data_IF_766358108747
#
_entry.id   IF_766358108747
#
_cell.length_a   1.000
_cell.length_b   1.000
_cell.length_c   1.000
_cell.angle_alpha   90.00
_cell.angle_beta   90.00
_cell.angle_gamma   90.00
#
_symmetry.space_group_name_H-M   'P 1'
#
loop_
_entity.id
_entity.type
_entity.pdbx_description
1 polymer ?
#
# COMPACT_ATOMS: atom_id res chain seq x y z
N UNK A 1 -18.20 -42.04 -50.22
CA UNK A 1 -17.88 -41.01 -49.37
C UNK A 1 -18.42 -40.71 -48.30
N UNK A 2 -18.59 -40.42 -47.21
CA UNK A 2 -18.90 -40.59 -45.59
C UNK A 2 -18.75 -39.59 -45.23
N UNK A 3 -19.64 -38.85 -45.05
CA UNK A 3 -19.93 -37.36 -43.67
C UNK A 3 -19.93 -38.05 -42.39
N UNK A 4 -19.27 -37.74 -41.46
CA UNK A 4 -18.89 -37.41 -40.49
C UNK A 4 -19.52 -36.19 -40.19
N UNK A 5 -20.88 -36.21 -38.86
CA UNK A 5 -20.57 -35.05 -38.19
C UNK A 5 -19.85 -34.62 -36.90
N UNK A 6 -19.29 -33.51 -37.21
CA UNK A 6 -18.42 -32.90 -36.05
C UNK A 6 -19.41 -32.36 -35.01
N UNK A 7 -19.29 -33.18 -33.97
CA UNK A 7 -19.86 -32.92 -32.62
C UNK A 7 -19.10 -31.52 -31.88
N UNK A 8 -19.77 -30.16 -32.13
CA UNK A 8 -19.42 -29.00 -31.16
C UNK A 8 -19.54 -28.86 -29.74
N UNK A 9 -18.95 -29.80 -29.16
CA UNK A 9 -19.03 -29.49 -27.25
C UNK A 9 -18.80 -28.18 -27.31
N UNK A 10 -20.08 -27.44 -26.54
CA UNK A 10 -20.38 -26.13 -26.09
C UNK A 10 -19.85 -26.09 -24.51
N UNK A 11 -18.10 -25.93 -24.21
CA UNK A 11 -18.27 -25.60 -23.07
C UNK A 11 -18.63 -24.44 -22.43
N UNK A 12 -19.73 -24.68 -21.54
CA UNK A 12 -20.35 -23.54 -20.80
C UNK A 12 -19.04 -23.77 -19.76
N UNK A 13 -18.64 -22.79 -20.10
CA UNK A 13 -17.73 -21.70 -18.68
C UNK A 13 -18.48 -21.07 -18.09
N UNK A 14 -18.66 -21.34 -16.91
CA UNK A 14 -19.16 -20.99 -15.53
C UNK A 14 -18.70 -19.39 -15.35
N UNK A 15 -20.30 -18.89 -15.85
CA UNK A 15 -19.65 -17.54 -15.37
C UNK A 15 -19.72 -17.43 -13.92
N UNK A 16 -18.08 -16.81 -13.62
CA UNK A 16 -18.66 -17.13 -11.99
C UNK A 16 -19.56 -15.86 -11.58
N UNK A 17 -20.50 -15.46 -10.93
CA UNK A 17 -21.31 -14.65 -10.26
C UNK A 17 -20.41 -13.97 -9.69
N UNK A 18 -20.40 -12.51 -9.97
CA UNK A 18 -19.63 -11.56 -9.01
C UNK A 18 -19.58 -11.96 -7.53
N UNK A 19 -18.39 -12.24 -6.89
CA UNK A 19 -18.86 -12.71 -5.45
C UNK A 19 -19.57 -10.96 -4.90
N UNK A 20 -20.61 -11.75 -4.47
CA UNK A 20 -21.60 -10.30 -3.70
C UNK A 20 -21.39 -10.24 -2.01
N UNK A 21 -20.48 -9.42 -1.55
CA UNK A 21 -20.68 -9.61 -0.33
C UNK A 21 -21.81 -8.94 0.61
N UNK A 22 -22.54 -9.53 1.38
CA UNK A 22 -23.53 -9.40 2.40
C UNK A 22 -23.22 -7.69 2.93
N UNK A 23 -24.62 -6.91 3.32
CA UNK A 23 -24.06 -5.67 4.49
C UNK A 23 -23.50 -6.18 5.66
N UNK A 24 -23.49 -7.30 6.43
CA UNK A 24 -22.93 -7.51 7.70
C UNK A 24 -21.09 -7.78 7.32
N UNK A 25 -20.73 -8.19 6.27
CA UNK A 25 -19.25 -8.89 5.66
C UNK A 25 -18.61 -7.24 4.82
N UNK A 26 -19.96 -6.31 4.64
CA UNK A 26 -19.02 -5.01 4.44
C UNK A 26 -18.90 -4.39 5.47
N UNK A 27 -19.48 -4.37 6.59
CA UNK A 27 -19.37 -3.65 7.89
C UNK A 27 -18.29 -4.00 8.80
N UNK A 28 -17.85 -5.60 8.72
CA UNK A 28 -16.78 -5.99 8.94
C UNK A 28 -15.45 -5.77 8.31
N UNK A 29 -15.65 -5.21 7.21
CA UNK A 29 -14.54 -4.11 6.02
C UNK A 29 -14.08 -2.94 6.76
N UNK A 30 -15.59 -2.52 7.26
CA UNK A 30 -15.26 -1.17 7.22
C UNK A 30 -14.54 -1.10 8.79
N UNK A 31 -14.87 -1.89 9.39
CA UNK A 31 -14.41 -1.88 11.13
C UNK A 31 -12.66 -1.81 10.98
N UNK A 32 -12.50 -2.93 10.32
CA UNK A 32 -11.07 -4.32 10.16
C UNK A 32 -10.21 -2.78 8.96
N UNK A 33 -10.92 -1.91 8.29
CA UNK A 33 -10.08 -0.61 7.74
C UNK A 33 -10.34 0.40 7.85
N UNK A 34 -10.01 1.54 8.93
CA UNK A 34 -10.32 2.09 9.26
C UNK A 34 -9.95 3.36 7.72
N UNK A 35 -10.82 4.22 7.98
CA UNK A 35 -10.47 5.26 7.09
C UNK A 35 -10.98 5.20 5.09
N UNK A 36 -11.52 3.77 5.21
CA UNK A 36 -11.98 3.24 4.55
C UNK A 36 -13.22 4.10 3.26
N UNK A 37 -13.02 4.43 2.28
CA UNK A 37 -14.52 5.40 1.61
C UNK A 37 -15.41 4.62 1.19
N UNK A 38 -16.54 5.19 1.06
CA UNK A 38 -18.04 4.38 0.95
C UNK A 38 -17.66 3.38 -0.74
N UNK A 39 -16.88 4.64 -1.41
CA UNK A 39 -16.75 4.66 -2.73
C UNK A 39 -16.23 2.59 -2.98
N UNK A 40 -15.16 2.34 -2.20
CA UNK A 40 -14.49 0.99 -2.47
C UNK A 40 -15.08 0.17 -1.25
N UNK A 41 -15.51 0.67 -0.11
CA UNK A 41 -16.35 -0.80 0.36
C UNK A 41 -17.82 -1.27 -0.99
N UNK A 42 -18.72 0.02 -1.73
CA UNK A 42 -19.07 -0.55 -2.89
C UNK A 42 -18.30 -1.27 -3.44
N UNK A 43 -17.41 -1.04 -3.97
CA UNK A 43 -16.34 -2.12 -5.06
C UNK A 43 -16.32 -3.30 -4.40
N UNK A 44 -15.72 -3.29 -3.08
CA UNK A 44 -15.69 -4.86 -2.67
C UNK A 44 -17.08 -5.28 -2.58
N UNK A 45 -18.09 -4.91 -2.44
CA UNK A 45 -19.56 -4.97 -2.31
C UNK A 45 -19.69 -6.16 -3.40
N UNK A 46 -19.66 -5.61 -4.99
CA UNK A 46 -20.07 -5.83 -5.97
C UNK A 46 -19.05 -6.78 -6.65
N UNK A 47 -17.08 -6.71 -6.43
CA UNK A 47 -16.32 -7.36 -7.08
C UNK A 47 -15.84 -7.81 -6.09
N UNK A 48 -15.58 -8.47 -5.17
CA UNK A 48 -15.00 -8.40 -4.05
C UNK A 48 -13.60 -7.57 -3.90
N UNK A 49 -12.66 -8.35 -2.48
CA UNK A 49 -11.75 -7.39 -2.62
C UNK A 49 -10.43 -7.09 -3.71
N UNK A 50 -10.91 -7.82 -4.52
CA UNK A 50 -9.65 -7.84 -5.62
C UNK A 50 -10.32 -6.63 -6.63
N UNK A 51 -11.63 -6.00 -6.29
CA UNK A 51 -12.35 -5.02 -7.22
C UNK A 51 -11.66 -3.68 -6.33
N UNK A 52 -10.66 -3.87 -5.56
CA UNK A 52 -10.50 -2.48 -4.88
C UNK A 52 -9.23 -2.20 -5.35
N UNK A 53 -9.12 -1.03 -5.62
CA UNK A 53 -7.50 -0.20 -6.18
C UNK A 53 -6.38 -0.42 -5.38
N UNK A 54 -5.34 -0.93 -5.76
CA UNK A 54 -4.36 -0.83 -5.59
C UNK A 54 -3.18 0.04 -4.65
N UNK A 55 -4.53 1.44 -5.01
CA UNK A 55 -3.17 2.86 -4.49
C UNK A 55 -4.11 2.55 -3.24
N UNK A 56 -3.48 3.11 -1.78
CA UNK A 56 -4.12 3.57 -0.92
C UNK A 56 -5.04 4.80 -0.86
N UNK A 57 -4.27 5.78 -1.58
CA UNK A 57 -5.61 6.78 -1.44
C UNK A 57 -6.44 7.34 -2.09
N UNK A 58 -6.52 5.72 -3.21
CA UNK A 58 -7.85 5.69 -4.12
C UNK A 58 -8.67 5.25 -3.14
N UNK A 59 -8.86 4.63 -2.20
CA UNK A 59 -9.53 3.92 -1.27
C UNK A 59 -9.52 4.36 0.55
N UNK A 60 -8.63 4.94 0.80
CA UNK A 60 -8.57 6.02 1.88
C UNK A 60 -8.55 7.14 2.38
N UNK A 61 -9.24 7.73 3.53
CA UNK A 61 -8.77 9.02 3.73
C UNK A 61 -7.77 9.93 3.81
N UNK A 62 -6.87 9.98 2.93
CA UNK A 62 -5.62 10.87 3.25
C UNK A 62 -5.83 12.34 4.01
N UNK A 63 -5.03 12.49 4.66
CA UNK A 63 -4.42 13.80 4.97
C UNK A 63 -4.22 15.03 3.56
N UNK A 64 -4.26 16.39 4.01
CA UNK A 64 -3.52 17.25 3.14
C UNK A 64 -2.37 17.24 3.00
N UNK A 65 -2.26 17.21 2.05
CA UNK A 65 -0.75 17.39 0.94
C UNK A 65 -0.09 18.23 1.65
N UNK A 66 1.02 17.95 2.45
CA UNK A 66 2.06 18.61 3.27
C UNK A 66 3.91 18.07 2.89
N UNK A 67 4.53 19.06 3.42
CA UNK A 67 5.68 18.76 3.75
C UNK A 67 6.51 17.73 4.69
N UNK A 68 7.41 16.88 4.37
CA UNK A 68 8.04 15.71 5.96
C UNK A 68 9.23 15.89 5.25
N UNK A 69 9.85 15.40 6.33
CA UNK A 69 11.30 15.40 6.32
C UNK A 69 11.72 13.97 7.55
N UNK A 70 12.58 13.60 7.25
CA UNK A 70 12.83 12.23 8.08
C UNK A 70 13.66 11.04 7.87
N UNK A 71 14.02 10.36 8.36
CA UNK A 71 14.60 8.97 8.19
C UNK A 71 13.86 8.16 7.37
N UNK A 72 14.22 7.77 6.58
CA UNK A 72 13.91 6.33 5.57
C UNK A 72 15.08 5.30 5.56
N UNK A 73 14.49 3.83 6.52
CA UNK A 73 15.12 2.98 6.33
C UNK A 73 14.08 2.00 5.19
N UNK A 74 15.06 2.16 3.84
CA UNK A 74 14.53 1.24 2.61
C UNK A 74 15.23 -0.10 2.75
N UNK A 75 13.88 -1.09 3.03
CA UNK A 75 14.23 -2.12 2.83
C UNK A 75 12.94 -3.34 2.17
N UNK A 76 13.19 -4.36 1.97
CA UNK A 76 11.50 -5.22 0.92
C UNK A 76 11.03 -5.60 1.83
N UNK A 77 10.48 -6.20 3.11
CA UNK A 77 9.76 -6.25 3.45
C UNK A 77 9.49 -5.02 5.31
N UNK A 78 10.26 -4.91 5.32
CA UNK A 78 10.64 -4.02 6.98
C UNK A 78 11.26 -2.35 6.44
N UNK A 79 10.47 -2.10 5.63
CA UNK A 79 10.91 -0.32 5.11
C UNK A 79 10.14 0.58 5.77
N UNK A 80 10.62 1.39 6.64
CA UNK A 80 10.09 2.64 7.67
C UNK A 80 10.60 3.92 7.22
N UNK A 81 9.53 4.95 7.04
CA UNK A 81 9.87 6.00 7.55
C UNK A 81 9.96 6.52 9.02
N UNK A 82 10.75 7.25 9.52
CA UNK A 82 10.54 8.11 11.21
C UNK A 82 11.14 9.13 10.83
N UNK A 83 9.91 10.33 11.07
CA UNK A 83 9.45 11.55 11.13
C UNK A 83 10.60 12.66 11.90
N UNK A 84 10.87 13.15 11.24
CA UNK A 84 11.39 14.50 12.42
C UNK A 84 11.29 15.22 13.23
N UNK A 85 12.05 15.33 14.64
CA UNK A 85 12.97 14.67 14.81
C UNK A 85 14.06 13.09 15.26
N UNK A 86 14.51 12.89 13.89
CA UNK A 86 14.65 10.99 14.39
C UNK A 86 16.04 11.15 14.10
N UNK A 87 16.88 10.66 15.26
CA UNK A 87 17.81 10.15 15.50
C UNK A 87 18.60 8.53 14.82
N UNK A 88 17.75 7.82 15.05
CA UNK A 88 17.59 6.53 14.03
C UNK A 88 16.47 6.10 13.37
N UNK A 89 16.03 5.41 12.57
CA UNK A 89 15.72 5.22 12.33
C UNK A 89 15.73 3.33 11.86
N UNK A 90 14.76 2.21 12.27
CA UNK A 90 14.66 0.67 11.93
C UNK A 90 13.32 0.05 12.13
N UNK A 91 13.27 -0.87 11.83
CA UNK A 91 11.63 -1.63 12.21
C UNK A 91 11.50 -1.84 13.45
N UNK A 92 12.54 -1.53 14.33
CA UNK A 92 12.32 -1.72 15.59
C UNK A 92 11.84 -0.32 16.76
N UNK A 93 12.34 0.20 15.39
CA UNK A 93 12.03 2.28 16.75
C UNK A 93 10.98 2.38 17.32
N UNK A 94 10.41 3.10 18.73
CA UNK A 94 9.50 3.52 19.10
C UNK A 94 8.31 4.26 18.16
N UNK A 95 7.15 4.11 18.25
CA UNK A 95 6.08 4.76 18.18
C UNK A 95 5.60 4.37 16.65
N UNK A 96 4.51 4.86 15.95
CA UNK A 96 4.29 4.65 14.95
C UNK A 96 5.15 4.24 13.50
N UNK A 97 4.78 2.60 12.99
CA UNK A 97 4.94 2.11 11.77
C UNK A 97 4.69 2.94 10.49
N UNK A 98 5.39 3.35 9.74
CA UNK A 98 4.89 4.43 8.93
C UNK A 98 5.75 3.64 7.09
N UNK A 99 4.85 3.21 6.78
CA UNK A 99 5.37 3.01 5.10
C UNK A 99 4.97 3.78 4.26
N UNK A 100 6.13 3.80 3.23
CA UNK A 100 6.54 5.16 2.41
C UNK A 100 5.94 4.47 0.65
N UNK A 101 5.23 4.98 -0.10
CA UNK A 101 4.38 4.24 -1.30
C UNK A 101 4.89 5.69 -2.22
N UNK A 102 4.87 5.36 -3.63
CA UNK A 102 4.92 6.48 -4.11
C UNK A 102 6.09 5.84 -5.67
N UNK A 103 5.28 6.12 -7.05
CA UNK A 103 6.40 6.46 -7.82
C UNK A 103 7.49 7.57 -7.86
N UNK A 104 7.30 8.12 -7.28
CA UNK A 104 8.27 9.29 -6.80
C UNK A 104 9.53 8.57 -6.10
N UNK A 105 9.40 7.67 -5.42
CA UNK A 105 10.08 7.55 -4.00
C UNK A 105 11.17 6.42 -4.91
N UNK A 106 10.68 5.08 -5.91
CA UNK A 106 10.99 4.06 -6.78
C UNK A 106 12.07 4.79 -8.20
N UNK A 107 11.69 5.95 -8.50
CA UNK A 107 12.82 6.80 -9.06
C UNK A 107 13.50 7.44 -8.61
N UNK A 108 13.97 7.47 -7.25
CA UNK A 108 15.03 8.34 -6.33
C UNK A 108 15.80 7.12 -5.65
N UNK A 109 15.51 5.95 -5.11
CA UNK A 109 16.31 5.08 -4.97
C UNK A 109 16.18 3.81 -4.91
N UNK A 110 17.36 2.97 -5.62
CA UNK A 110 16.81 1.69 -6.16
C UNK A 110 17.70 0.80 -4.76
N UNK A 111 18.17 1.31 -4.01
CA UNK A 111 19.07 0.01 -2.99
C UNK A 111 18.64 -0.09 -1.91
N UNK A 112 19.09 -0.56 -0.96
CA UNK A 112 18.62 -0.97 0.22
C UNK A 112 19.23 -0.54 1.17
N UNK A 113 19.18 0.45 2.23
CA UNK A 113 20.03 1.47 2.88
C UNK A 113 18.96 2.26 3.89
N UNK A 114 19.95 3.28 4.69
CA UNK A 114 19.48 4.60 5.53
C UNK A 114 19.28 5.83 5.33
N UNK A 115 18.38 6.48 4.70
CA UNK A 115 18.42 7.73 3.72
C UNK A 115 17.71 9.09 4.64
N UNK A 116 18.38 10.06 4.66
CA UNK A 116 17.52 11.31 5.03
C UNK A 116 16.69 11.51 3.42
N UNK A 117 15.54 11.98 3.89
CA UNK A 117 14.95 12.15 2.99
C UNK A 117 13.87 13.21 3.33
N UNK A 118 13.26 14.15 2.59
CA UNK A 118 12.33 14.66 2.64
C UNK A 118 11.84 15.47 1.06
N UNK A 119 10.26 15.25 1.52
CA UNK A 119 9.33 15.17 0.83
C UNK A 119 8.12 15.80 0.68
N UNK A 120 7.16 15.87 -0.54
CA UNK A 120 5.56 16.01 -0.05
C UNK A 120 4.95 14.93 -0.37
N UNK A 121 4.25 15.17 0.51
CA UNK A 121 2.99 13.59 0.29
C UNK A 121 2.04 13.92 1.09
N UNK A 122 0.80 12.58 1.20
CA UNK A 122 -0.17 12.49 2.23
C UNK A 122 -0.36 11.13 2.35
N UNK A 123 -0.96 11.05 4.43
CA UNK A 123 -0.78 10.35 5.27
C UNK A 123 -2.08 9.59 4.81
N UNK A 124 -2.34 8.91 5.24
CA UNK A 124 -3.79 8.19 5.62
C UNK A 124 -4.14 8.57 6.50
N UNK A 125 -5.06 9.21 6.94
CA UNK A 125 -5.85 10.07 8.25
C UNK A 125 -5.79 9.34 9.51
N UNK A 126 -5.89 7.76 9.10
CA UNK A 126 -6.37 7.17 10.67
C UNK A 126 -5.71 5.83 10.77
N UNK A 127 -5.58 5.78 11.98
CA UNK A 127 -4.09 4.45 11.86
C UNK A 127 -5.01 3.34 11.67
N UNK A 128 -4.29 2.34 11.43
CA UNK A 128 -4.94 0.89 10.79
C UNK A 128 -3.49 -0.07 9.93
N UNK A 129 -3.90 -0.61 9.27
CA UNK A 129 -3.29 -1.76 8.65
C UNK A 129 -2.67 -1.42 7.29
N UNK A 130 -1.20 -0.98 6.86
CA UNK A 130 -1.02 -0.64 5.87
C UNK A 130 0.21 -1.38 5.45
N UNK A 131 0.65 -0.74 4.00
CA UNK A 131 2.28 -1.19 3.50
C UNK A 131 2.56 -2.82 3.08
N UNK A 132 3.68 -3.19 3.70
CA UNK A 132 3.60 -4.30 3.30
C UNK A 132 3.19 -5.17 4.26
N UNK A 133 2.55 -6.65 3.95
CA UNK A 133 1.56 -7.70 4.42
C UNK A 133 0.90 -6.80 5.80
N UNK A 134 0.42 -5.60 5.23
CA UNK A 134 -0.74 -4.53 6.17
C UNK A 134 -0.04 -4.57 7.79
N UNK A 135 1.26 -4.38 7.51
CA UNK A 135 1.98 -4.48 8.66
C UNK A 135 2.40 -3.13 9.23
N UNK A 136 1.89 -1.95 8.84
CA UNK A 136 2.03 -0.54 9.13
C UNK A 136 0.88 0.26 9.04
N UNK A 137 1.09 0.82 10.79
CA UNK A 137 0.25 1.71 11.02
C UNK A 137 -0.34 3.03 10.45
N UNK A 138 0.62 3.13 9.60
CA UNK A 138 0.31 4.40 8.31
C UNK A 138 1.17 4.51 6.85
N UNK A 139 0.16 4.74 5.80
CA UNK A 139 1.06 4.60 4.76
C UNK A 139 1.06 6.19 4.27
N UNK A 140 2.18 6.88 4.00
CA UNK A 140 2.51 8.18 3.66
C UNK A 140 2.59 7.63 1.60
N UNK A 141 1.26 8.59 1.17
CA UNK A 141 1.62 8.35 -0.78
C UNK A 141 2.60 9.69 -0.85
N UNK A 142 3.85 9.55 -1.14
CA UNK A 142 5.06 10.34 -1.53
C UNK A 142 4.95 10.94 -3.03
N UNK A 143 4.38 12.05 -3.10
CA UNK A 143 3.55 12.90 -4.36
C UNK A 143 5.22 13.62 -4.92
N UNK A 144 6.03 13.80 -4.46
CA UNK A 144 7.11 14.37 -4.92
C UNK A 144 8.67 14.29 -3.75
N UNK A 145 9.68 13.47 -4.24
CA UNK A 145 10.64 13.44 -3.82
C UNK A 145 11.52 15.47 -3.40
N UNK A 146 11.93 16.11 -2.70
CA UNK A 146 12.86 17.37 -2.34
C UNK A 146 14.06 17.05 -2.52
N UNK A 147 14.52 16.05 -1.02
CA UNK A 147 15.69 15.76 -1.08
C UNK A 147 15.88 14.14 -1.06
N UNK A 148 16.99 13.89 -1.03
CA UNK A 148 16.83 12.27 -0.31
C UNK A 148 18.75 12.19 -0.80
N UNK A 149 19.29 11.67 0.11
CA UNK A 149 20.59 11.76 0.60
C UNK A 149 20.95 10.17 1.36
N UNK A 150 21.46 9.19 1.04
CA UNK A 150 22.17 7.88 1.31
C UNK A 150 22.79 8.63 3.24
N UNK A 151 22.58 7.79 4.19
CA UNK A 151 23.18 8.08 5.21
C UNK A 151 24.29 6.79 5.72
N UNK A 152 23.60 5.50 5.31
CA UNK A 152 24.20 4.20 5.01
C UNK A 152 23.75 3.22 4.75
N UNK A 153 24.32 2.53 4.13
CA UNK A 153 23.84 1.35 3.14
C UNK A 153 23.32 -0.25 4.13
N UNK A 154 23.11 -1.50 3.26
CA UNK A 154 22.77 -2.40 3.60
C UNK A 154 23.83 -2.90 4.15
N UNK A 155 25.08 -2.82 3.61
CA UNK A 155 26.37 -3.90 4.03
C UNK A 155 26.89 -3.01 5.05
N UNK A 156 27.28 -2.24 5.41
CA UNK A 156 27.52 -1.44 6.87
C UNK A 156 26.42 -1.70 7.88
N UNK A 157 25.50 -2.05 7.29
CA UNK A 157 24.20 -2.22 9.11
C UNK A 157 23.98 -3.69 9.60
N UNK A 158 25.35 -4.54 9.10
CA UNK A 158 25.19 -5.54 9.70
C UNK A 158 26.22 -6.41 10.31
N UNK A 159 27.38 -5.31 10.59
CA UNK A 159 28.46 -5.38 11.44
C UNK A 159 27.77 -4.59 12.82
#
# INVERSE_FOLDING_TARGET
MNLAPLILLVTQGCEQQPQRFSDNAIQEFREGMPGITEGCLNKIKHGGIEAMPSSTDECFEMTPTRQWKGLWRREFENSRFCPSPAGSCSYQTAGDRIWLSGKALTSSASDEGLYEVEFVGRQTARKGSYGHLSAFDYEIIVDKVVNLRLVSDAATLAE
#
